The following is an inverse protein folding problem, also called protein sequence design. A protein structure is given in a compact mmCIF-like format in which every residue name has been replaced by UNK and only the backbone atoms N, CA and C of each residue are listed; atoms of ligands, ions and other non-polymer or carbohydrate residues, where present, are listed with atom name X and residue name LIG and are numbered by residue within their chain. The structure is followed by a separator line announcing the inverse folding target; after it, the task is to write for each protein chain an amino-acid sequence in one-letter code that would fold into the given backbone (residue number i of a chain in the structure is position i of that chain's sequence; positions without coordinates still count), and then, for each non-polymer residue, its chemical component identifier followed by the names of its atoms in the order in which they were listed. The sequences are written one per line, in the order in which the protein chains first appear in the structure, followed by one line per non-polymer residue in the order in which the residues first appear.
data_IF_514142150139
#
_entry.id   IF_514142150139
#
_cell.length_a   1.000
_cell.length_b   1.000
_cell.length_c   1.000
_cell.angle_alpha   90.00
_cell.angle_beta   90.00
_cell.angle_gamma   90.00
#
_symmetry.space_group_name_H-M   'P 1'
#
loop_
_entity.id
_entity.type
_entity.pdbx_description
1 polymer ?
#
# COMPACT_ATOMS: atom_id res chain seq x y z
N UNK A 1 9.85 -8.03 -20.33
CA UNK A 1 11.65 -7.78 -20.78
C UNK A 1 12.29 -9.28 -19.69
N UNK A 2 12.87 -9.84 -20.29
CA UNK A 2 13.31 -11.01 -19.35
C UNK A 2 14.70 -10.46 -18.91
N UNK A 3 14.55 -10.48 -17.81
CA UNK A 3 15.62 -10.04 -16.64
C UNK A 3 15.17 -8.89 -15.69
N UNK A 4 14.00 -8.60 -15.54
CA UNK A 4 13.43 -7.57 -14.63
C UNK A 4 13.05 -8.24 -12.97
N UNK A 5 13.49 -7.82 -12.07
CA UNK A 5 12.85 -8.41 -10.88
C UNK A 5 11.56 -6.78 -10.78
N UNK A 6 10.55 -7.72 -10.35
CA UNK A 6 9.06 -7.14 -10.51
C UNK A 6 8.72 -6.79 -8.78
N UNK A 7 8.66 -5.84 -8.23
CA UNK A 7 8.15 -5.71 -6.62
C UNK A 7 6.79 -5.22 -7.41
N UNK A 8 5.57 -6.02 -6.32
CA UNK A 8 4.50 -5.39 -5.79
C UNK A 8 4.13 -4.61 -4.24
N UNK A 9 3.71 -3.34 -4.31
CA UNK A 9 3.34 -2.50 -3.37
C UNK A 9 2.34 -3.24 -3.09
N UNK A 10 2.46 -2.97 -1.50
CA UNK A 10 1.41 -3.43 -0.20
C UNK A 10 1.08 -2.04 0.17
N UNK A 11 -0.25 -1.72 0.46
CA UNK A 11 -1.37 -0.82 1.07
C UNK A 11 -0.78 -0.96 2.45
N UNK A 12 -0.43 -1.17 3.26
CA UNK A 12 0.25 -1.23 4.39
C UNK A 12 1.57 0.14 4.95
N UNK A 13 1.33 1.25 5.66
CA UNK A 13 1.87 2.08 5.64
C UNK A 13 2.06 2.19 7.06
N UNK A 14 3.04 3.18 7.54
CA UNK A 14 3.38 3.75 8.76
C UNK A 14 3.98 5.25 9.17
N UNK A 15 3.24 5.88 9.41
CA UNK A 15 3.07 7.42 9.24
C UNK A 15 3.90 7.98 10.50
N UNK A 16 4.68 8.75 11.12
CA UNK A 16 5.01 9.79 11.94
C UNK A 16 3.55 10.81 11.87
N UNK A 17 2.62 10.96 13.23
CA UNK A 17 1.78 11.78 13.54
C UNK A 17 1.74 13.46 12.93
N UNK A 18 2.68 13.82 13.14
CA UNK A 18 3.21 15.27 12.47
C UNK A 18 3.07 15.15 11.35
N UNK A 19 3.47 14.50 10.12
CA UNK A 19 3.32 13.94 9.14
C UNK A 19 2.36 13.67 8.65
N UNK A 20 1.42 13.29 9.02
CA UNK A 20 -0.18 12.73 8.99
C UNK A 20 -0.87 13.68 8.49
N UNK A 21 -0.88 14.79 9.98
CA UNK A 21 -1.51 15.62 10.03
C UNK A 21 -1.65 16.97 8.96
N UNK A 22 0.00 17.08 8.35
CA UNK A 22 0.07 17.99 7.40
C UNK A 22 -0.44 17.17 5.69
N UNK A 23 0.14 15.80 5.67
CA UNK A 23 -0.34 15.29 4.68
C UNK A 23 -1.85 15.11 4.05
N UNK A 24 -2.70 14.94 4.82
CA UNK A 24 -3.46 15.04 4.62
C UNK A 24 -4.48 16.67 4.08
N UNK A 25 -3.66 17.80 4.21
CA UNK A 25 -4.32 19.26 4.40
C UNK A 25 -3.56 19.41 2.62
N UNK A 26 -2.72 18.86 1.96
CA UNK A 26 -2.04 18.86 1.04
C UNK A 26 -3.23 18.75 -0.46
N UNK A 27 -3.44 19.78 -1.07
CA UNK A 27 -4.32 19.55 -2.78
C UNK A 27 -3.54 17.81 -3.19
N UNK A 28 -4.81 17.32 -3.40
CA UNK A 28 -4.76 16.22 -4.53
C UNK A 28 -3.13 17.01 -5.80
N UNK A 29 -2.59 16.47 -5.97
CA UNK A 29 -0.98 16.55 -7.06
C UNK A 29 -1.37 15.93 -8.43
N UNK A 30 -0.56 16.40 -9.45
CA UNK A 30 -0.87 15.71 -10.61
C UNK A 30 -1.17 14.50 -11.14
N UNK A 31 0.59 13.95 -10.46
CA UNK A 31 0.79 12.02 -10.49
C UNK A 31 -0.51 11.43 -9.62
N UNK A 32 -1.24 12.03 -8.73
CA UNK A 32 -1.85 11.50 -7.48
C UNK A 32 -3.40 11.40 -8.53
N UNK A 33 -3.58 12.26 -9.62
CA UNK A 33 -4.64 12.55 -10.27
C UNK A 33 -4.58 11.75 -10.86
N UNK A 34 -3.53 11.43 -12.02
CA UNK A 34 -3.55 11.07 -12.91
C UNK A 34 -3.21 9.71 -12.71
N UNK A 35 -2.58 8.90 -11.38
CA UNK A 35 -2.31 7.24 -11.60
C UNK A 35 -2.88 6.98 -10.51
N UNK A 36 -4.28 7.83 -9.90
CA UNK A 36 -4.73 7.61 -9.05
C UNK A 36 -4.40 6.83 -7.52
N UNK A 37 -2.87 7.26 -7.58
CA UNK A 37 -1.96 6.91 -6.47
C UNK A 37 -1.76 7.88 -5.17
N UNK A 38 -2.30 8.01 -4.24
CA UNK A 38 -2.26 8.70 -2.84
C UNK A 38 -0.73 9.25 -2.52
N UNK A 39 0.41 8.03 -3.02
CA UNK A 39 1.71 8.26 -1.90
C UNK A 39 2.05 8.97 -3.48
N UNK A 40 1.80 9.64 -4.41
CA UNK A 40 2.58 10.22 -5.11
C UNK A 40 2.82 11.75 -4.80
N UNK A 41 1.45 12.12 -4.27
CA UNK A 41 1.20 13.86 -3.50
C UNK A 41 2.53 13.94 -2.63
N UNK A 42 2.72 12.18 -1.85
CA UNK A 42 3.83 12.39 -0.72
C UNK A 42 5.01 12.63 -1.62
N UNK A 43 5.14 12.12 -2.69
CA UNK A 43 6.49 12.43 -3.58
C UNK A 43 6.60 13.60 -4.07
N UNK A 44 5.88 14.28 -4.84
CA UNK A 44 5.67 15.34 -5.65
C UNK A 44 5.86 16.57 -4.45
N UNK A 45 5.35 16.49 -3.40
CA UNK A 45 5.67 17.22 -1.87
C UNK A 45 7.01 16.93 -1.34
N UNK A 46 8.09 16.37 -2.03
CA UNK A 46 9.26 16.16 -1.42
C UNK A 46 9.45 15.67 -0.11
N UNK A 47 8.53 14.57 0.09
CA UNK A 47 8.51 13.66 1.13
C UNK A 47 8.95 11.96 0.35
N UNK A 48 9.74 11.78 1.30
CA UNK A 48 10.50 10.72 0.65
C UNK A 48 9.93 9.24 1.96
N UNK A 49 9.39 8.17 1.23
CA UNK A 49 8.81 7.22 1.29
C UNK A 49 10.31 6.23 1.24
N UNK A 50 10.41 5.22 2.61
CA UNK A 50 11.55 4.09 2.84
C UNK A 50 10.36 2.95 2.59
N UNK A 51 10.72 1.50 1.84
CA UNK A 51 10.30 0.80 1.75
C UNK A 51 11.11 -0.24 1.71
N UNK A 52 10.42 -1.61 1.98
CA UNK A 52 11.20 -2.95 3.00
C UNK A 52 10.53 -4.06 2.12
N UNK A 53 11.41 -4.93 1.57
CA UNK A 53 11.04 -6.40 0.58
C UNK A 53 10.77 -7.15 1.89
N UNK A 54 8.95 -8.06 1.68
CA UNK A 54 8.59 -8.85 2.70
C UNK A 54 8.35 -9.96 2.13
N UNK A 55 8.50 -11.04 2.59
CA UNK A 55 8.04 -12.31 2.45
C UNK A 55 6.35 -12.62 2.54
N UNK A 56 5.79 -11.75 3.26
CA UNK A 56 4.44 -11.39 4.28
C UNK A 56 3.20 -11.64 3.07
N UNK A 57 2.33 -12.25 3.17
CA UNK A 57 1.30 -12.07 2.23
C UNK A 57 -0.12 -11.86 3.16
N UNK A 58 -0.55 -11.10 1.95
CA UNK A 58 -2.00 -10.04 3.09
C UNK A 58 -3.39 -10.73 1.99
N UNK A 59 -3.80 -11.34 3.06
CA UNK A 59 -5.37 -12.03 2.64
C UNK A 59 -6.23 -10.96 2.17
N UNK A 60 -6.14 -10.30 1.27
CA UNK A 60 -7.03 -9.31 1.01
C UNK A 60 -9.24 -10.02 0.97
N UNK A 61 -9.89 -9.61 1.88
CA UNK A 61 -11.44 -9.83 1.94
C UNK A 61 -12.02 -9.06 1.43
N UNK A 62 -12.49 -9.15 -0.35
CA UNK A 62 -13.55 -8.54 -1.17
C UNK A 62 -14.43 -9.10 -1.52
N UNK A 63 -14.47 -10.31 -1.82
CA UNK A 63 -15.83 -10.91 -1.87
C UNK A 63 -16.07 -12.13 -0.92
N UNK A 64 -17.08 -12.85 -1.37
CA UNK A 64 -17.37 -13.54 -0.74
C UNK A 64 -16.53 -14.93 -0.40
N UNK A 65 -15.78 -15.51 -1.36
CA UNK A 65 -14.98 -16.49 -2.30
C UNK A 65 -13.98 -15.72 -1.09
N UNK A 66 -12.96 -14.95 -1.04
CA UNK A 66 -11.81 -14.35 -0.17
C UNK A 66 -12.23 -14.52 1.19
N UNK A 67 -13.62 -14.54 2.09
CA UNK A 67 -13.52 -14.64 3.35
C UNK A 67 -13.73 -16.14 3.17
N UNK A 68 -14.00 -17.14 2.28
CA UNK A 68 -13.80 -18.16 2.56
C UNK A 68 -12.18 -19.31 2.52
N UNK A 69 -11.87 -18.83 1.62
CA UNK A 69 -10.47 -18.19 1.85
C UNK A 69 -9.46 -18.19 3.21
N UNK A 70 -10.22 -16.66 3.39
CA UNK A 70 -9.56 -16.49 4.92
C UNK A 70 -10.02 -17.38 6.32
N UNK A 71 -11.40 -17.69 5.92
CA UNK A 71 -11.86 -18.56 7.13
C UNK A 71 -10.80 -19.88 6.86
N UNK A 72 -10.65 -20.34 5.77
CA UNK A 72 -9.69 -21.49 5.73
C UNK A 72 -8.18 -21.37 6.47
N UNK A 73 -7.73 -20.20 5.90
CA UNK A 73 -6.33 -20.09 6.17
C UNK A 73 -6.26 -19.70 7.81
N UNK A 74 -7.40 -19.23 8.41
CA UNK A 74 -7.38 -19.39 10.24
C UNK A 74 -7.26 -20.16 10.57
N UNK A 75 -8.18 -21.58 10.24
CA UNK A 75 -8.50 -23.03 10.96
C UNK A 75 -7.29 -23.42 10.39
N UNK A 76 -5.79 -23.23 9.52
CA UNK A 76 -4.79 -23.76 9.60
C UNK A 76 -3.88 -23.64 10.61
N UNK A 77 -3.79 -21.95 10.83
CA UNK A 77 -3.02 -21.35 10.86
C UNK A 77 -3.33 -20.65 12.77
N UNK A 78 -4.22 -20.79 12.90
CA UNK A 78 -4.93 -20.06 14.60
C UNK A 78 -4.41 -21.57 15.04
#
# INVERSE_FOLDING_TARGET
PAGLTLYKHLGLYAYRKEFLLRYTRWPKSILESTEQLEQLRALENGARIKTVVTKAESIAVDTLEDLKTAEEFLRRHG
#
